data_IF_589496412706
#
_entry.id   IF_589496412706
#
_cell.length_a   1.000
_cell.length_b   1.000
_cell.length_c   1.000
_cell.angle_alpha   90.00
_cell.angle_beta   90.00
_cell.angle_gamma   90.00
#
_symmetry.space_group_name_H-M   'P 1'
#
loop_
_entity.id
_entity.type
_entity.pdbx_description
1 polymer ?
#
# COMPACT_ATOMS: atom_id res chain seq x y z
N UNK A 1 -4.07 30.58 -3.52
CA UNK A 1 -4.03 29.57 -3.15
C UNK A 1 -5.79 29.23 -2.57
N UNK A 2 -6.47 28.81 -3.93
CA UNK A 2 -8.31 28.66 -2.84
C UNK A 2 -8.44 27.07 -2.25
N UNK A 3 -8.88 27.40 -0.92
CA UNK A 3 -9.41 26.09 -0.50
C UNK A 3 -9.74 24.76 -1.06
N UNK A 4 -9.45 23.83 -1.59
CA UNK A 4 -10.55 22.51 -1.80
C UNK A 4 -11.67 22.74 -0.66
N UNK A 5 -13.04 22.61 -1.07
CA UNK A 5 -13.88 22.41 -0.16
C UNK A 5 -13.49 21.03 0.31
N UNK A 6 -13.52 20.36 0.57
CA UNK A 6 -13.36 19.06 1.17
C UNK A 6 -14.38 18.60 2.08
N UNK A 7 -15.78 17.67 0.48
CA UNK A 7 -16.59 17.44 1.67
C UNK A 7 -16.21 16.16 2.13
N UNK A 8 -17.23 15.29 2.74
CA UNK A 8 -16.85 14.17 3.36
C UNK A 8 -16.15 12.84 2.59
N UNK A 9 -14.78 12.45 3.41
CA UNK A 9 -14.18 11.97 2.34
C UNK A 9 -14.84 10.25 1.72
N UNK A 10 -14.69 9.97 0.55
CA UNK A 10 -15.15 8.67 -0.07
C UNK A 10 -14.89 7.50 1.09
N UNK A 11 -15.85 6.59 0.75
CA UNK A 11 -15.42 5.44 1.63
C UNK A 11 -14.26 4.66 1.34
N UNK A 12 -13.66 4.64 0.22
CA UNK A 12 -12.45 3.92 -0.49
C UNK A 12 -10.91 5.03 0.02
N UNK A 13 -11.35 6.55 0.50
CA UNK A 13 -10.20 6.89 0.64
C UNK A 13 -10.12 6.55 2.56
N UNK A 14 -11.56 6.66 3.08
CA UNK A 14 -11.18 5.89 4.66
C UNK A 14 -10.78 4.09 4.64
N UNK A 15 -11.19 3.85 3.87
CA UNK A 15 -10.45 2.12 3.73
C UNK A 15 -9.29 2.13 3.18
N UNK A 16 -8.38 3.11 2.74
CA UNK A 16 -7.12 3.00 2.40
C UNK A 16 -6.56 2.33 3.19
N UNK A 17 -5.49 0.70 3.04
CA UNK A 17 -4.53 1.05 4.04
C UNK A 17 -3.21 1.32 4.41
N UNK A 18 -3.16 1.28 5.82
CA UNK A 18 -2.07 2.53 6.33
C UNK A 18 -0.77 1.95 6.41
N UNK A 19 -0.95 0.39 6.44
CA UNK A 19 0.38 -0.35 6.52
C UNK A 19 0.18 -1.56 5.50
N UNK A 20 1.37 -2.20 4.97
CA UNK A 20 0.95 -3.45 4.36
C UNK A 20 0.24 -4.57 4.95
N UNK A 21 0.29 -5.01 6.49
CA UNK A 21 -0.57 -5.38 6.81
C UNK A 21 -2.07 -5.52 6.72
N UNK A 22 -2.37 -4.16 6.75
CA UNK A 22 -4.43 -3.88 6.36
C UNK A 22 -4.35 -4.37 4.85
N UNK A 23 -3.33 -4.68 4.16
CA UNK A 23 -3.78 -5.11 2.56
C UNK A 23 -4.37 -6.57 2.35
N UNK A 24 -5.98 -6.26 2.46
CA UNK A 24 -6.76 -7.89 1.82
C UNK A 24 -5.86 -7.96 0.30
N UNK A 25 -5.55 -9.55 0.17
CA UNK A 25 -5.25 -10.16 -1.01
C UNK A 25 -3.71 -10.06 -0.84
N UNK A 26 -3.24 -10.74 -2.19
CA UNK A 26 -1.51 -10.70 -2.01
C UNK A 26 -0.65 -11.05 -1.23
N UNK A 27 -1.03 -12.39 -0.46
CA UNK A 27 -0.28 -12.90 0.12
C UNK A 27 0.89 -13.61 0.11
N UNK A 28 1.41 -14.05 -1.11
CA UNK A 28 2.28 -13.77 -1.75
C UNK A 28 3.39 -13.17 -1.79
N UNK A 29 3.06 -11.54 -2.71
CA UNK A 29 3.93 -10.51 -2.25
C UNK A 29 4.26 -9.71 -0.91
N UNK A 30 2.70 -9.70 -0.44
CA UNK A 30 2.86 -9.09 0.88
C UNK A 30 2.65 -9.71 2.32
N UNK A 31 2.43 -10.83 2.35
CA UNK A 31 2.67 -11.44 3.47
C UNK A 31 3.59 -11.55 4.16
N UNK A 32 3.90 -12.04 5.50
CA UNK A 32 5.10 -12.22 6.21
C UNK A 32 6.42 -12.78 5.75
N UNK A 33 6.31 -13.68 4.66
CA UNK A 33 7.28 -14.78 4.02
C UNK A 33 7.00 -13.78 2.58
N UNK A 34 6.47 -12.57 2.02
CA UNK A 34 6.33 -12.42 1.20
C UNK A 34 6.95 -11.63 0.19
N UNK A 35 7.38 -11.61 -1.09
CA UNK A 35 9.00 -11.26 -2.11
C UNK A 35 8.78 -9.82 -1.64
N UNK A 36 8.11 -9.16 -1.63
CA UNK A 36 8.27 -7.62 -1.41
C UNK A 36 8.95 -7.29 0.03
N UNK A 37 7.80 -7.98 0.70
CA UNK A 37 8.43 -7.71 2.43
C UNK A 37 10.12 -8.45 2.67
N UNK A 38 10.69 -9.64 2.10
CA UNK A 38 11.96 -9.52 2.09
C UNK A 38 12.92 -9.01 1.03
N UNK A 39 12.29 -8.15 0.23
CA UNK A 39 12.87 -7.17 -0.18
C UNK A 39 13.20 -5.55 0.94
N UNK A 40 12.37 -5.21 1.47
CA UNK A 40 12.38 -4.19 2.54
C UNK A 40 13.18 -4.54 3.91
N UNK A 41 13.02 -6.04 4.41
CA UNK A 41 13.65 -6.52 5.56
C UNK A 41 15.10 -6.65 4.89
N UNK A 42 16.11 -6.73 3.75
CA UNK A 42 17.01 -6.50 3.33
C UNK A 42 17.62 -5.71 2.96
N UNK A 43 16.78 -4.12 3.35
CA UNK A 43 17.02 -2.97 2.82
C UNK A 43 17.63 -2.92 1.31
N UNK A 44 17.05 -3.39 0.63
CA UNK A 44 17.19 -3.22 -1.19
C UNK A 44 15.83 -3.58 -1.60
N UNK A 45 15.03 -2.41 -2.12
CA UNK A 45 14.13 -2.27 -2.78
C UNK A 45 14.29 -1.41 -4.24
N UNK A 46 14.62 -2.27 -5.31
CA UNK A 46 14.85 -2.28 -6.77
C UNK A 46 13.63 -1.50 -7.33
N UNK A 47 13.65 -0.83 -7.94
CA UNK A 47 12.77 -0.31 -9.16
C UNK A 47 11.43 -1.11 -9.48
N UNK A 48 10.09 -0.87 -8.89
CA UNK A 48 8.85 -1.83 -9.28
C UNK A 48 7.97 -1.12 -10.11
N UNK A 49 7.35 -1.90 -10.91
CA UNK A 49 6.43 -1.27 -11.61
C UNK A 49 5.05 -2.53 -10.85
N UNK A 50 4.18 -1.63 -10.47
CA UNK A 50 3.19 -2.45 -9.95
C UNK A 50 1.75 -2.53 -10.95
N UNK A 51 1.41 -3.51 -11.41
CA UNK A 51 0.72 -4.00 -12.73
C UNK A 51 -0.36 -5.12 -12.04
N UNK A 52 -1.58 -4.54 -12.59
CA UNK A 52 -2.58 -5.33 -12.26
C UNK A 52 -3.88 -4.48 -12.49
#
# INVERSE_FOLDING_TARGET
>A
MQPSRAGPRPLADRLRPANLDEVVGQQALLGPTGALRAMLARGSLPSLILWG
#
